data_IF_572714160527
#
_entry.id   IF_572714160527
#
_cell.length_a   1.000
_cell.length_b   1.000
_cell.length_c   1.000
_cell.angle_alpha   90.00
_cell.angle_beta   90.00
_cell.angle_gamma   90.00
#
_symmetry.space_group_name_H-M   'P 1'
#
loop_
_entity.id
_entity.type
_entity.pdbx_description
1 polymer ?
#
# COMPACT_ATOMS: atom_id res chain seq x y z
N UNK A 1 22.54 -12.51 -13.45
CA UNK A 1 22.86 -13.70 -13.30
C UNK A 1 24.46 -14.31 -13.37
N UNK A 2 23.81 -15.18 -12.33
CA UNK A 2 25.29 -15.68 -11.50
C UNK A 2 26.24 -16.16 -13.01
N UNK A 3 26.83 -16.98 -12.30
CA UNK A 3 28.43 -17.37 -13.05
C UNK A 3 27.62 -18.73 -13.52
N UNK A 4 27.15 -19.06 -12.57
CA UNK A 4 26.34 -20.51 -12.95
C UNK A 4 24.95 -20.62 -14.34
N UNK A 5 24.21 -19.30 -14.04
CA UNK A 5 23.18 -18.76 -14.84
C UNK A 5 22.10 -19.08 -14.13
N UNK A 6 21.92 -18.72 -12.73
CA UNK A 6 21.06 -18.70 -12.07
C UNK A 6 20.56 -16.79 -11.77
N UNK A 7 19.65 -16.86 -12.16
CA UNK A 7 18.49 -16.03 -12.14
C UNK A 7 17.53 -15.64 -10.76
N UNK A 8 17.82 -14.52 -9.92
CA UNK A 8 16.59 -14.73 -8.47
C UNK A 8 16.16 -13.36 -9.23
N UNK A 9 14.45 -13.64 -9.16
CA UNK A 9 13.20 -12.75 -9.41
C UNK A 9 12.62 -12.68 -8.18
N UNK A 10 11.59 -11.44 -8.19
CA UNK A 10 10.83 -10.80 -7.16
C UNK A 10 9.85 -9.86 -7.54
N UNK A 11 8.42 -10.14 -7.53
CA UNK A 11 7.41 -9.26 -7.83
C UNK A 11 7.75 -7.86 -7.11
N UNK A 12 7.35 -6.97 -6.87
CA UNK A 12 6.98 -5.63 -6.68
C UNK A 12 5.95 -4.74 -7.04
N UNK A 13 5.53 -4.15 -6.41
CA UNK A 13 4.25 -3.48 -6.63
C UNK A 13 4.92 -1.93 -6.99
N UNK A 14 4.20 -1.34 -8.20
CA UNK A 14 4.08 -0.01 -8.88
C UNK A 14 3.81 0.88 -7.87
N UNK A 15 4.50 1.53 -7.31
CA UNK A 15 4.27 3.04 -6.62
C UNK A 15 4.06 4.29 -7.40
N UNK A 16 4.58 4.27 -8.89
CA UNK A 16 4.03 5.42 -9.92
C UNK A 16 2.58 5.47 -10.36
N UNK A 17 2.48 6.40 -10.52
CA UNK A 17 0.78 6.65 -11.72
C UNK A 17 1.37 6.29 -12.84
N UNK A 18 0.45 5.66 -13.24
CA UNK A 18 0.53 5.01 -15.20
C UNK A 18 0.60 6.53 -16.13
N UNK A 19 1.73 5.88 -17.30
CA UNK A 19 1.21 6.83 -18.23
C UNK A 19 2.23 7.33 -18.13
N UNK A 20 3.40 7.51 -17.20
CA UNK A 20 4.49 8.26 -17.36
C UNK A 20 5.99 7.36 -17.57
N UNK A 21 7.02 7.78 -17.88
CA UNK A 21 8.26 7.18 -18.41
C UNK A 21 9.34 6.60 -17.37
N UNK A 22 8.57 6.97 -15.93
CA UNK A 22 9.18 6.12 -15.05
C UNK A 22 8.64 5.10 -14.16
N UNK A 23 9.25 4.54 -13.54
CA UNK A 23 8.74 3.32 -12.55
C UNK A 23 9.03 3.40 -11.46
N UNK A 24 8.26 3.29 -10.59
CA UNK A 24 8.76 3.42 -8.93
C UNK A 24 8.03 2.22 -8.49
N UNK A 25 9.03 1.69 -7.66
CA UNK A 25 8.72 0.21 -6.63
C UNK A 25 9.58 0.82 -5.21
N UNK A 26 8.94 0.11 -3.85
CA UNK A 26 9.37 0.28 -2.67
C UNK A 26 9.89 -1.02 -1.97
N UNK A 27 10.93 -1.16 -1.66
CA UNK A 27 12.02 -2.12 -1.52
C UNK A 27 12.28 -2.43 -0.07
N UNK A 28 11.33 -3.14 0.36
CA UNK A 28 11.87 -3.47 1.73
C UNK A 28 13.02 -4.90 1.76
N UNK A 29 13.87 -4.03 2.58
CA UNK A 29 15.47 -4.77 3.18
C UNK A 29 14.52 -5.88 3.80
N UNK A 30 15.08 -7.82 3.61
CA UNK A 30 14.87 -9.08 3.71
C UNK A 30 16.21 -9.27 4.37
N UNK A 31 16.56 -9.89 5.04
CA UNK A 31 17.87 -9.89 5.39
C UNK A 31 18.36 -10.98 4.76
N UNK A 32 17.91 -12.36 5.12
CA UNK A 32 18.33 -13.80 4.40
C UNK A 32 17.27 -13.45 2.60
N UNK A 33 17.00 -12.27 1.63
CA UNK A 33 16.49 -12.24 0.27
C UNK A 33 17.74 -11.83 -0.13
N UNK A 34 17.14 -12.93 -1.34
CA UNK A 34 18.91 -12.79 -2.27
C UNK A 34 18.56 -11.05 -3.42
N UNK A 35 16.69 -10.63 -3.39
CA UNK A 35 16.87 -9.53 -4.71
C UNK A 35 17.11 -8.48 -3.85
N UNK A 36 16.45 -7.78 -2.56
CA UNK A 36 16.23 -6.49 -1.76
C UNK A 36 17.72 -6.37 -1.01
N UNK A 37 18.43 -7.35 -0.47
CA UNK A 37 19.99 -6.33 -0.18
C UNK A 37 20.86 -6.23 -1.87
N UNK A 38 20.45 -6.83 -2.74
CA UNK A 38 21.10 -6.41 -4.00
C UNK A 38 20.82 -4.99 -4.85
N UNK A 39 19.39 -4.95 -4.51
CA UNK A 39 18.92 -4.00 -4.93
C UNK A 39 18.80 -2.72 -3.71
N UNK A 40 19.40 -2.85 -2.76
CA UNK A 40 19.46 -1.98 -1.91
C UNK A 40 20.97 -1.68 -1.50
N UNK A 41 22.05 -2.50 -2.05
CA UNK A 41 23.40 -2.39 -1.89
C UNK A 41 24.40 -2.35 -2.49
N UNK A 42 23.88 -3.29 -4.18
CA UNK A 42 24.84 -3.28 -5.34
C UNK A 42 23.94 -2.49 -6.40
N UNK A 43 22.92 -2.23 -6.29
CA UNK A 43 22.33 -1.63 -7.90
C UNK A 43 22.96 -0.21 -7.68
N UNK A 44 23.42 0.74 -8.69
CA UNK A 44 23.64 1.70 -8.59
C UNK A 44 23.10 2.60 -9.84
N UNK A 45 23.20 3.90 -10.15
CA UNK A 45 22.28 4.81 -11.08
C UNK A 45 23.26 4.73 -12.60
N UNK A 46 22.64 4.14 -13.72
CA UNK A 46 22.77 4.10 -14.86
C UNK A 46 23.28 2.38 -15.28
N UNK A 47 22.85 1.61 -14.31
CA UNK A 47 22.44 -0.23 -14.01
C UNK A 47 21.06 -0.38 -14.71
N UNK A 48 21.12 -1.38 -15.43
CA UNK A 48 19.91 -1.77 -16.33
C UNK A 48 19.06 -3.38 -15.59
N UNK A 49 18.32 -2.92 -15.60
CA UNK A 49 17.19 -4.17 -14.90
C UNK A 49 16.33 -4.49 -15.64
N UNK A 50 16.13 -5.67 -15.74
CA UNK A 50 15.29 -6.85 -16.55
C UNK A 50 13.66 -6.37 -15.68
N UNK A 51 12.83 -6.12 -16.36
CA UNK A 51 11.23 -5.92 -15.59
C UNK A 51 10.76 -7.01 -16.33
N UNK A 52 9.61 -7.73 -15.78
CA UNK A 52 8.59 -8.54 -16.35
C UNK A 52 7.35 -7.99 -15.84
N UNK A 53 6.75 -7.60 -16.68
CA UNK A 53 4.86 -7.02 -16.66
C UNK A 53 4.74 -6.45 -17.80
N UNK A 54 3.23 -5.57 -17.48
CA UNK A 54 2.76 -5.37 -15.81
C UNK A 54 2.16 -7.04 -15.56
N UNK A 55 2.04 -7.27 -14.66
CA UNK A 55 1.35 -8.48 -13.70
C UNK A 55 0.62 -8.19 -12.69
N UNK A 56 -0.61 -8.90 -13.15
CA UNK A 56 -1.90 -8.31 -11.75
C UNK A 56 -2.78 -7.17 -12.00
N UNK A 57 -3.73 -7.69 -12.69
CA UNK A 57 -4.57 -6.33 -13.32
C UNK A 57 -5.80 -6.51 -12.47
N UNK A 58 -5.82 -7.53 -11.36
CA UNK A 58 -6.74 -7.18 -10.22
C UNK A 58 -6.83 -5.97 -8.83
N UNK A 59 -5.50 -5.33 -8.35
CA UNK A 59 -5.61 -4.51 -8.09
C UNK A 59 -4.95 -3.08 -8.38
N UNK A 60 -6.09 -2.94 -9.16
CA UNK A 60 -6.23 -1.92 -10.18
C UNK A 60 -7.33 -1.07 -9.55
N UNK A 61 -7.25 0.94 -10.09
CA UNK A 61 -7.95 1.71 -9.64
C UNK A 61 -8.18 2.27 -10.95
N UNK A 62 -9.50 2.90 -11.70
CA UNK A 62 -9.38 3.80 -12.77
C UNK A 62 -10.26 5.28 -12.23
N UNK A 63 -10.20 5.98 -12.77
CA UNK A 63 -10.52 7.24 -12.48
C UNK A 63 -12.17 7.16 -13.29
N UNK A 64 -13.47 8.00 -12.46
CA UNK A 64 -14.54 7.52 -12.48
C UNK A 64 -15.24 6.30 -12.51
N UNK A 65 -14.75 5.39 -12.07
CA UNK A 65 -15.41 4.19 -11.38
C UNK A 65 -16.10 4.48 -10.42
N UNK A 66 -16.63 5.48 -9.88
CA UNK A 66 -17.75 5.79 -8.81
C UNK A 66 -17.34 5.44 -7.36
N UNK A 67 -18.21 5.78 -6.70
CA UNK A 67 -17.77 5.29 -4.93
C UNK A 67 -16.33 5.85 -4.55
N UNK A 68 -16.69 6.28 -2.88
CA UNK A 68 -15.68 6.32 -2.27
C UNK A 68 -14.33 4.84 -2.01
N UNK A 69 -12.93 5.61 -2.14
CA UNK A 69 -12.00 4.73 -2.15
C UNK A 69 -11.76 4.59 -0.46
N UNK A 70 -11.51 3.22 0.09
CA UNK A 70 -10.92 2.87 1.19
C UNK A 70 -9.81 1.82 1.14
N UNK A 71 -8.51 3.09 1.04
CA UNK A 71 -7.21 2.26 1.21
C UNK A 71 -6.84 2.30 2.34
N UNK A 72 -6.36 0.57 2.91
CA UNK A 72 -5.66 0.14 4.22
C UNK A 72 -4.40 -0.44 3.80
N UNK A 73 -3.60 0.34 4.30
CA UNK A 73 -1.75 -0.43 4.09
C UNK A 73 -0.98 -1.05 5.58
N UNK A 74 -0.39 -1.97 5.23
CA UNK A 74 0.70 -2.21 6.55
C UNK A 74 1.88 -2.20 5.90
N UNK A 75 3.13 -1.36 6.17
CA UNK A 75 4.29 -1.31 6.06
C UNK A 75 4.25 -1.31 4.61
N UNK A 76 5.30 -1.74 3.75
CA UNK A 76 5.62 -1.40 2.35
C UNK A 76 4.28 -1.66 1.02
N UNK A 77 3.01 -2.39 2.07
CA UNK A 77 2.12 -2.67 1.59
C UNK A 77 1.10 -1.27 1.07
N UNK A 78 1.46 -0.16 1.17
CA UNK A 78 1.41 1.29 0.87
C UNK A 78 1.84 1.64 -0.56
N UNK A 79 3.04 1.13 -1.33
CA UNK A 79 3.39 0.98 -2.61
C UNK A 79 2.37 0.85 -3.89
N UNK A 80 1.45 -0.03 -3.81
CA UNK A 80 0.23 -0.28 -4.53
C UNK A 80 -0.64 1.33 -4.49
N UNK A 81 -1.08 1.47 -3.33
CA UNK A 81 -2.30 2.47 -2.75
C UNK A 81 -1.19 3.79 -2.94
N UNK A 82 -0.33 3.86 -3.10
CA UNK A 82 0.46 5.28 -3.58
C UNK A 82 0.31 5.49 -5.15
N UNK A 83 0.28 4.17 -5.81
CA UNK A 83 -0.44 4.55 -7.27
C UNK A 83 -1.37 4.82 -7.70
N UNK A 84 -2.12 4.48 -6.94
CA UNK A 84 -3.99 4.75 -7.00
C UNK A 84 -3.77 6.02 -6.40
N UNK A 85 -3.61 6.47 -5.37
CA UNK A 85 -3.27 7.95 -5.05
C UNK A 85 -2.80 9.05 -6.07
N UNK A 86 -1.77 8.88 -6.53
CA UNK A 86 -0.99 9.03 -7.59
C UNK A 86 -2.17 9.42 -9.15
N UNK A 87 -2.54 8.29 -9.29
CA UNK A 87 -2.83 8.02 -10.42
C UNK A 87 -4.71 9.28 -10.62
N UNK A 88 -4.88 9.25 -8.98
CA UNK A 88 -6.37 10.37 -9.08
C UNK A 88 -6.23 11.58 -8.85
N UNK A 89 -4.56 11.94 -8.22
CA UNK A 89 -4.31 13.59 -8.51
C UNK A 89 -4.04 14.03 -9.57
N UNK A 90 -2.95 12.54 -10.48
CA UNK A 90 -2.83 13.30 -11.75
C UNK A 90 -4.05 13.53 -12.86
N UNK A 91 -5.05 12.62 -12.48
CA UNK A 91 -6.59 12.32 -12.83
C UNK A 91 -7.45 13.82 -13.03
N UNK A 92 -7.31 14.36 -11.91
CA UNK A 92 -7.68 15.57 -10.95
C UNK A 92 -8.92 14.92 -10.68
N UNK A 93 -9.13 13.54 -10.37
CA UNK A 93 -10.42 12.90 -10.08
C UNK A 93 -10.45 13.65 -8.09
N UNK A 94 -11.90 13.71 -8.43
CA UNK A 94 -12.27 14.29 -6.86
C UNK A 94 -12.98 13.27 -5.85
N UNK A 95 -13.06 11.82 -6.79
CA UNK A 95 -13.73 10.72 -5.59
C UNK A 95 -12.46 11.13 -4.36
N UNK A 96 -14.04 11.19 -2.87
CA UNK A 96 -13.63 10.89 -1.94
C UNK A 96 -12.54 9.91 -1.54
N UNK A 97 -11.35 10.22 -0.58
CA UNK A 97 -10.43 8.70 -0.37
C UNK A 97 -10.36 8.86 1.32
N UNK A 98 -10.40 7.60 1.75
CA UNK A 98 -9.63 7.19 3.10
C UNK A 98 -8.65 6.44 3.36
N UNK A 99 -7.96 6.55 3.68
CA UNK A 99 -6.16 5.92 3.92
C UNK A 99 -6.19 5.49 5.40
N UNK A 100 -6.23 4.38 5.36
CA UNK A 100 -5.69 3.88 7.30
C UNK A 100 -4.69 2.72 6.65
N UNK A 101 -3.21 3.38 7.58
CA UNK A 101 -1.77 3.34 7.02
C UNK A 101 -1.42 2.50 8.58
N UNK A 102 -1.25 1.60 8.51
CA UNK A 102 -0.37 0.78 9.52
C UNK A 102 1.16 1.09 9.70
N UNK A 103 2.06 1.47 10.53
CA UNK A 103 3.46 1.24 10.58
C UNK A 103 3.98 1.50 12.18
N UNK A 104 5.23 0.80 11.71
CA UNK A 104 5.92 0.09 13.21
C UNK A 104 6.08 1.17 14.56
N UNK A 105 6.43 2.58 13.77
CA UNK A 105 7.15 3.57 14.55
C UNK A 105 6.60 4.87 13.48
N UNK A 106 6.78 5.78 13.69
CA UNK A 106 6.90 6.97 12.83
C UNK A 106 7.69 7.06 12.32
N UNK A 107 8.75 6.79 12.17
CA UNK A 107 10.03 6.88 11.22
C UNK A 107 10.07 6.21 10.37
N UNK A 108 9.34 4.59 10.48
CA UNK A 108 8.66 3.66 9.10
C UNK A 108 7.53 4.04 8.43
N UNK A 109 7.64 5.03 8.74
CA UNK A 109 6.13 5.39 7.97
C UNK A 109 6.89 6.08 6.31
N UNK A 110 6.33 5.07 5.62
CA UNK A 110 6.82 4.95 4.15
C UNK A 110 5.94 6.30 3.45
N UNK A 111 6.83 6.42 2.45
CA UNK A 111 6.23 8.06 1.55
C UNK A 111 5.56 9.06 3.20
N UNK A 112 5.67 9.62 4.10
CA UNK A 112 4.99 10.24 5.05
C UNK A 112 5.12 11.29 4.21
N UNK A 113 6.02 12.22 4.30
CA UNK A 113 6.07 13.46 4.01
C UNK A 113 5.09 13.75 2.64
N UNK A 114 5.24 13.08 1.72
CA UNK A 114 4.17 13.29 0.48
C UNK A 114 2.81 13.10 0.87
N UNK A 115 2.47 11.78 1.80
CA UNK A 115 0.51 11.45 2.27
C UNK A 115 0.28 12.39 3.36
N UNK A 116 1.40 13.60 4.19
CA UNK A 116 1.09 14.27 5.32
C UNK A 116 0.76 15.78 4.45
N UNK A 117 1.54 15.63 2.89
CA UNK A 117 1.12 17.20 1.83
C UNK A 117 -0.60 16.71 1.34
N UNK A 118 -0.70 15.63 0.76
CA UNK A 118 -1.49 15.13 0.26
C UNK A 118 -3.12 15.37 1.19
N UNK A 119 -2.83 15.34 2.65
CA UNK A 119 -3.86 15.18 3.49
C UNK A 119 -4.10 16.41 3.72
N UNK A 120 -3.34 17.76 3.77
CA UNK A 120 -3.02 19.27 3.89
C UNK A 120 -4.08 20.03 2.51
N UNK A 121 -3.08 19.13 1.23
CA UNK A 121 -3.75 19.75 0.14
C UNK A 121 -5.27 18.87 -0.67
N UNK A 122 -5.32 18.11 -0.74
CA UNK A 122 -6.13 17.20 -1.54
C UNK A 122 -7.28 17.28 -1.08
N UNK A 123 -8.95 18.31 -1.47
CA UNK A 123 -9.75 18.21 -1.01
C UNK A 123 -10.30 16.80 -1.05
N UNK A 124 -10.74 16.02 0.00
CA UNK A 124 -11.63 14.59 -0.52
C UNK A 124 -10.67 13.64 -0.07
N UNK A 125 -9.08 13.58 0.19
CA UNK A 125 -8.22 12.57 0.88
C UNK A 125 -8.17 12.91 2.64
N UNK A 126 -8.07 11.42 3.18
CA UNK A 126 -7.68 11.85 5.03
C UNK A 126 -7.06 10.92 5.02
N UNK A 127 -6.24 11.08 5.82
CA UNK A 127 -5.43 9.74 6.57
C UNK A 127 -5.51 9.87 7.84
N UNK A 128 -5.53 8.56 8.60
CA UNK A 128 -5.12 8.22 9.59
C UNK A 128 -4.07 7.39 9.47
N UNK A 129 -3.10 7.46 10.27
CA UNK A 129 -1.92 6.47 10.81
C UNK A 129 -2.24 5.48 12.09
N UNK A 130 -2.13 4.38 12.22
CA UNK A 130 -1.97 3.41 12.73
C UNK A 130 -0.27 3.18 13.20
N UNK A 131 0.10 3.52 14.23
CA UNK A 131 1.32 2.94 15.25
C UNK A 131 1.08 1.88 16.06
N UNK A 132 1.97 0.71 15.46
CA UNK A 132 1.88 -0.16 16.41
C UNK A 132 2.49 -0.83 17.19
N UNK A 133 3.59 0.01 17.96
CA UNK A 133 5.04 -0.37 18.49
C UNK A 133 5.27 1.00 19.63
N UNK A 134 5.55 1.74 18.26
CA UNK A 134 6.30 3.40 18.91
C UNK A 134 5.56 4.52 18.10
N UNK A 135 5.34 5.54 19.36
CA UNK A 135 4.83 6.58 19.06
C UNK A 135 5.78 8.02 19.50
N UNK A 136 6.05 8.93 18.68
CA UNK A 136 6.47 10.23 19.09
C UNK A 136 5.76 10.92 19.84
N UNK A 137 6.24 11.67 20.57
CA UNK A 137 6.26 13.04 22.01
C UNK A 137 4.97 13.06 21.51
N UNK A 138 3.89 13.86 21.65
CA UNK A 138 2.61 14.34 21.24
C UNK A 138 1.77 13.55 20.42
N UNK A 139 2.06 11.94 20.17
CA UNK A 139 1.23 11.47 19.06
C UNK A 139 -0.33 11.70 19.37
N UNK A 140 -1.04 11.91 18.24
CA UNK A 140 -2.36 12.10 17.74
C UNK A 140 -3.05 10.95 17.39
N UNK A 141 -2.11 9.96 16.29
CA UNK A 141 -2.61 9.32 15.51
C UNK A 141 -3.27 8.28 16.28
N UNK A 142 -3.50 6.58 15.64
CA UNK A 142 -4.20 5.55 16.63
C UNK A 142 -2.58 5.26 16.95
N UNK A 143 -2.89 4.10 18.42
CA UNK A 143 -1.80 3.90 19.11
C UNK A 143 -2.36 2.11 18.86
N UNK A 144 -2.80 1.21 18.13
CA UNK A 144 -3.11 0.11 17.77
C UNK A 144 -3.13 -0.55 16.01
N UNK A 145 -3.38 -1.45 16.08
CA UNK A 145 -3.50 -2.44 15.09
C UNK A 145 -4.86 -1.78 14.72
N UNK A 146 -4.92 -1.80 12.81
CA UNK A 146 -6.02 -1.68 12.25
C UNK A 146 -7.27 -2.79 12.66
N UNK A 147 -8.31 -2.54 13.15
CA UNK A 147 -9.32 -3.30 13.67
C UNK A 147 -10.74 -3.35 12.89
N UNK A 148 -11.71 -3.64 13.09
CA UNK A 148 -13.27 -3.14 12.96
C UNK A 148 -13.66 -1.65 13.15
N UNK A 149 -13.31 -1.38 14.47
CA UNK A 149 -14.04 -0.29 14.45
C UNK A 149 -13.15 1.09 14.26
N UNK A 150 -12.01 0.81 13.60
CA UNK A 150 -11.39 2.01 13.00
C UNK A 150 -11.84 2.23 11.01
N UNK A 151 -12.38 1.10 10.62
CA UNK A 151 -12.79 0.92 9.43
C UNK A 151 -14.62 1.38 9.83
N UNK A 152 -15.16 1.41 11.08
CA UNK A 152 -16.18 1.95 10.82
C UNK A 152 -16.00 3.72 11.23
N UNK A 153 -14.89 3.51 12.01
CA UNK A 153 -14.67 5.48 12.21
C UNK A 153 -14.18 5.90 11.05
N UNK A 154 -14.00 5.16 10.00
CA UNK A 154 -12.75 6.06 8.72
C UNK A 154 -14.27 6.76 7.99
N UNK A 155 -15.72 6.82 8.37
CA UNK A 155 -16.38 7.11 7.71
C UNK A 155 -16.54 6.86 5.71
N UNK A 156 -16.02 5.44 5.78
CA UNK A 156 -16.03 5.11 4.42
C UNK A 156 -17.33 4.17 4.63
N UNK A 157 -18.67 3.46 4.64
CA UNK A 157 -19.23 2.67 4.92
C UNK A 157 -20.05 1.70 3.89
N UNK A 158 -20.21 0.86 3.78
CA UNK A 158 -20.73 -0.53 2.45
C UNK A 158 -22.13 0.10 2.05
N UNK A 159 -22.74 1.09 2.39
CA UNK A 159 -24.08 1.57 1.48
C UNK A 159 -23.76 2.82 0.60
N UNK A 160 -22.19 3.63 0.91
CA UNK A 160 -21.88 4.02 -0.18
C UNK A 160 -20.96 3.06 -1.16
N UNK A 161 -21.21 2.04 -1.44
CA UNK A 161 -20.61 1.65 -2.17
C UNK A 161 -19.06 1.48 -2.38
N UNK A 162 -18.18 1.79 -1.64
CA UNK A 162 -16.78 2.03 -1.84
C UNK A 162 -16.08 0.68 -2.70
N UNK A 163 -14.78 1.15 -2.99
CA UNK A 163 -13.60 0.45 -3.51
C UNK A 163 -13.11 0.06 -2.10
N UNK A 164 -12.39 -0.70 -1.41
CA UNK A 164 -11.51 -1.40 -0.63
C UNK A 164 -10.70 -1.80 -1.42
N UNK A 165 -9.28 -1.43 -0.89
CA UNK A 165 -7.95 -1.71 -1.78
C UNK A 165 -7.23 -2.06 -0.20
N UNK A 166 -6.81 -3.67 0.24
CA UNK A 166 -6.49 -3.87 1.38
C UNK A 166 -4.72 -4.71 1.15
N UNK A 167 -3.90 -3.97 1.63
CA UNK A 167 -2.70 -4.55 1.18
C UNK A 167 -1.47 -4.39 2.32
N UNK A 168 -0.79 -5.45 2.99
CA UNK A 168 0.44 -5.35 3.84
C UNK A 168 0.79 -6.92 3.99
N UNK A 169 1.11 -7.05 5.47
CA UNK A 169 1.43 -8.13 5.86
C UNK A 169 0.05 -9.06 6.15
N UNK A 170 -0.08 -10.85 5.55
CA UNK A 170 -0.88 -11.45 5.77
C UNK A 170 -1.94 -11.71 6.77
N UNK A 171 -1.55 -11.45 8.16
CA UNK A 171 -2.30 -11.15 8.74
C UNK A 171 -3.26 -9.96 9.37
N UNK A 172 -2.70 -8.66 8.86
CA UNK A 172 -3.24 -7.62 8.70
C UNK A 172 -4.43 -7.86 7.30
N UNK A 173 -4.30 -8.05 6.07
CA UNK A 173 -4.96 -8.19 5.41
C UNK A 173 -5.77 -9.58 5.50
N UNK A 174 -6.11 -10.50 6.13
CA UNK A 174 -6.71 -11.50 5.98
C UNK A 174 -8.15 -10.79 7.54
N UNK A 175 -7.28 -10.28 7.97
CA UNK A 175 -8.61 -9.63 9.54
C UNK A 175 -9.43 -8.59 8.66
N UNK A 176 -8.63 -7.73 7.90
CA UNK A 176 -9.26 -6.48 7.12
C UNK A 176 -10.21 -6.98 6.21
N UNK A 177 -9.78 -8.05 5.45
CA UNK A 177 -10.46 -7.99 4.43
C UNK A 177 -11.78 -9.24 5.23
N UNK A 178 -11.89 -9.99 6.34
CA UNK A 178 -12.98 -10.85 6.95
C UNK A 178 -13.73 -9.68 7.85
N UNK A 179 -13.18 -8.72 8.28
CA UNK A 179 -14.05 -7.20 8.95
C UNK A 179 -14.64 -6.55 8.02
N UNK A 180 -14.07 -6.13 7.13
CA UNK A 180 -14.81 -5.67 5.70
C UNK A 180 -16.38 -6.72 5.40
N UNK A 181 -16.37 -7.83 5.07
CA UNK A 181 -17.39 -8.54 4.66
C UNK A 181 -18.25 -8.33 5.65
N UNK A 182 -18.01 -8.59 7.38
CA UNK A 182 -18.40 -8.50 8.26
C UNK A 182 -19.59 -7.79 8.07
N UNK A 183 -19.04 -6.11 8.25
CA UNK A 183 -19.32 -4.93 7.74
C UNK A 183 -20.47 -4.91 6.75
N UNK A 184 -20.34 -5.75 5.81
CA UNK A 184 -21.12 -5.80 4.55
C UNK A 184 -20.83 -5.36 3.37
N UNK A 185 -19.59 -4.77 3.21
CA UNK A 185 -18.73 -4.73 1.71
C UNK A 185 -18.69 -5.40 0.86
N UNK A 186 -19.20 -5.37 -0.43
CA UNK A 186 -19.41 -6.29 -1.42
C UNK A 186 -17.85 -6.85 -1.84
N UNK A 187 -18.06 -7.98 -1.94
CA UNK A 187 -16.53 -8.90 -1.71
C UNK A 187 -15.90 -8.48 -2.92
N UNK A 188 -16.67 -8.30 -4.21
CA UNK A 188 -15.84 -8.12 -5.56
C UNK A 188 -15.33 -6.65 -5.70
N UNK A 189 -15.90 -6.02 -4.50
CA UNK A 189 -15.16 -4.63 -4.14
C UNK A 189 -14.25 -4.66 -3.15
N UNK A 190 -14.14 -5.43 -2.88
CA UNK A 190 -12.86 -6.03 -1.75
C UNK A 190 -11.49 -6.44 -2.85
N UNK A 191 -10.32 -5.49 -2.61
CA UNK A 191 -9.44 -6.12 -3.56
C UNK A 191 -8.16 -6.30 -2.33
N UNK A 192 -7.54 -7.42 -2.27
CA UNK A 192 -6.52 -7.98 -1.27
C UNK A 192 -5.17 -8.08 -2.28
N UNK A 193 -4.06 -7.57 -1.58
CA UNK A 193 -2.64 -7.69 -2.27
C UNK A 193 -2.03 -8.36 -0.59
N UNK A 194 -0.76 -9.86 -0.62
CA UNK A 194 -0.42 -10.03 0.19
C UNK A 194 1.07 -9.44 0.07
N UNK A 195 2.39 -8.98 1.40
CA UNK A 195 3.23 -9.20 1.01
C UNK A 195 3.84 -9.53 2.44
N UNK A 196 5.13 -10.54 2.07
CA UNK A 196 5.88 -10.93 3.48
C UNK A 196 6.63 -11.57 2.99
N UNK A 197 7.85 -12.38 3.74
CA UNK A 197 8.90 -13.26 3.57
C UNK A 197 8.00 -14.59 2.90
N UNK A 198 8.55 -14.77 1.71
CA UNK A 198 7.71 -16.25 1.21
C UNK A 198 9.03 -17.45 1.83
N UNK A 199 8.21 -17.72 2.48
CA UNK A 199 8.67 -18.54 3.43
C UNK A 199 8.41 -18.93 5.06
N UNK A 200 8.66 -19.76 6.01
CA UNK A 200 7.93 -19.43 7.31
C UNK A 200 8.92 -18.93 7.73
N UNK A 201 8.78 -18.31 8.52
CA UNK A 201 9.27 -17.38 9.55
C UNK A 201 10.06 -18.40 10.72
N UNK A 202 10.62 -19.19 10.64
CA UNK A 202 10.81 -20.76 11.38
C UNK A 202 10.77 -20.43 12.76
#
# INVERSE_FOLDING_TARGET
TAPDGYQAQRSYSVASAPGGDTIEITVEHVDEGEVSPFLLGEVVVGDTLELRGPIGGYFTWEAGEGGPLLLIAGGSGIAPLMAILRHRAKAGDGTPVRLLYSSRSHDGIIYREELDRMAETNAGFALTHALTREQPPGWKGERRRIDRAMIEASGVSADQNPRAFVCGPTPLVEQVASDLIALGYPEARVKTERFGPTGDAK
#
